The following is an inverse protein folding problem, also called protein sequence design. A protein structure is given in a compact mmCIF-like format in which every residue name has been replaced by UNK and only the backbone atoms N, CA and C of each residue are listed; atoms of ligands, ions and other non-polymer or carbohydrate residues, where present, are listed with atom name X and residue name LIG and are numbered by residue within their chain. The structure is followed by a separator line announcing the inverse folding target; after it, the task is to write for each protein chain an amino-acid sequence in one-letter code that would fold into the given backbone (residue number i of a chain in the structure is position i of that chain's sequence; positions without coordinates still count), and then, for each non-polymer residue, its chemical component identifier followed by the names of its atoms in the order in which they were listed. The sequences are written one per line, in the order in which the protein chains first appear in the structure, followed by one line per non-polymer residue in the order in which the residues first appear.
data_IF_166796444339
#
_entry.id   IF_166796444339
#
_cell.length_a   1.000
_cell.length_b   1.000
_cell.length_c   1.000
_cell.angle_alpha   90.00
_cell.angle_beta   90.00
_cell.angle_gamma   90.00
#
_symmetry.space_group_name_H-M   'P 1'
#
loop_
_entity.id
_entity.type
_entity.pdbx_description
1 polymer ?
#
# COMPACT_ATOMS: atom_id res chain seq x y z
N UNK A 1 13.25 10.99 17.11
CA UNK A 1 12.54 9.81 16.43
C UNK A 1 12.11 10.84 15.12
N UNK A 2 13.21 10.37 13.84
CA UNK A 2 13.03 10.64 12.55
C UNK A 2 12.30 10.42 11.21
N UNK A 3 11.45 11.15 10.44
CA UNK A 3 10.88 10.67 9.54
C UNK A 3 11.68 9.12 8.97
N UNK A 4 10.76 8.30 9.26
CA UNK A 4 10.44 7.26 8.44
C UNK A 4 9.38 7.84 7.75
N UNK A 5 9.98 7.86 6.35
CA UNK A 5 9.67 8.03 4.61
C UNK A 5 8.13 7.73 5.02
N UNK A 6 7.16 8.63 4.98
CA UNK A 6 5.70 8.41 5.36
C UNK A 6 4.98 7.37 4.34
N UNK A 7 5.81 7.44 2.90
CA UNK A 7 4.68 6.58 2.13
C UNK A 7 5.72 5.21 1.99
N UNK A 8 6.70 5.13 2.93
CA UNK A 8 7.74 3.76 2.38
C UNK A 8 6.63 2.50 2.62
N UNK A 9 7.11 1.43 2.32
CA UNK A 9 6.24 0.26 2.50
C UNK A 9 7.14 -0.46 3.81
N UNK A 10 6.59 -1.44 4.00
CA UNK A 10 7.15 -2.23 5.23
C UNK A 10 8.30 -2.64 4.97
N UNK A 11 9.17 -3.25 4.26
CA UNK A 11 9.82 -3.70 3.57
C UNK A 11 11.10 -2.80 3.03
N UNK A 12 10.79 -1.72 2.72
CA UNK A 12 11.61 -0.41 3.04
C UNK A 12 11.55 0.17 4.46
N UNK A 13 11.17 0.12 5.30
CA UNK A 13 11.59 0.85 6.35
C UNK A 13 12.58 -0.38 7.04
N UNK A 14 12.29 -1.55 7.24
CA UNK A 14 13.02 -3.07 7.43
C UNK A 14 14.32 -2.75 6.88
N UNK A 15 14.58 -2.31 5.60
CA UNK A 15 16.28 -1.79 5.07
C UNK A 15 16.65 -0.85 5.62
N UNK A 16 15.92 0.37 6.01
CA UNK A 16 16.68 1.67 6.26
C UNK A 16 16.89 1.30 8.11
N UNK A 17 16.09 0.62 8.70
CA UNK A 17 16.00 0.26 9.88
C UNK A 17 17.53 -0.55 10.03
N UNK A 18 17.45 -1.49 9.12
CA UNK A 18 18.73 -2.63 8.95
C UNK A 18 19.70 -1.47 8.59
N UNK A 19 19.76 -0.49 7.84
CA UNK A 19 21.11 0.22 7.41
C UNK A 19 21.63 1.47 8.83
N UNK A 20 20.64 1.59 9.46
CA UNK A 20 20.97 2.79 10.47
C UNK A 20 20.95 2.05 11.70
N UNK A 21 20.93 0.94 11.83
CA UNK A 21 21.52 -0.22 13.01
C UNK A 21 22.74 -0.20 12.34
N UNK A 22 23.23 -0.64 11.25
CA UNK A 22 24.43 -0.93 11.09
C UNK A 22 25.28 0.11 10.84
N UNK A 23 25.01 1.54 10.64
CA UNK A 23 25.31 2.66 10.42
C UNK A 23 26.19 2.88 12.07
N UNK A 24 25.67 2.61 13.34
CA UNK A 24 25.60 2.60 14.44
C UNK A 24 26.40 1.88 15.19
N UNK A 25 26.75 0.40 14.73
CA UNK A 25 26.93 -0.59 15.05
C UNK A 25 27.91 -1.96 14.08
N UNK A 26 29.22 -1.52 13.77
CA UNK A 26 30.46 -2.20 12.43
C UNK A 26 29.64 -3.43 12.53
N UNK A 27 29.13 -4.15 13.63
CA UNK A 27 29.20 -5.74 13.71
C UNK A 27 27.48 -6.16 13.55
N UNK A 28 26.68 -5.12 13.29
CA UNK A 28 25.71 -5.54 13.31
C UNK A 28 25.07 -5.43 11.67
N UNK A 29 25.06 -7.13 11.94
CA UNK A 29 24.36 -7.80 10.19
C UNK A 29 22.83 -7.89 10.27
N UNK A 30 22.43 -8.57 8.68
CA UNK A 30 21.40 -8.83 8.64
C UNK A 30 20.99 -10.10 10.17
N UNK A 31 21.97 -10.92 10.37
CA UNK A 31 21.60 -12.12 11.27
C UNK A 31 21.39 -11.47 12.91
N UNK A 32 22.25 -10.35 12.92
CA UNK A 32 21.82 -9.97 14.44
C UNK A 32 20.53 -9.02 13.98
N UNK A 33 20.00 -8.71 12.91
CA UNK A 33 19.06 -7.88 13.14
C UNK A 33 18.06 -8.78 13.21
N UNK A 34 17.65 -10.37 12.76
CA UNK A 34 16.79 -10.96 12.58
C UNK A 34 16.75 -11.60 13.82
N UNK A 35 17.75 -11.85 14.69
CA UNK A 35 17.89 -12.00 15.97
C UNK A 35 17.09 -11.03 16.74
N UNK A 36 17.38 -9.80 16.39
CA UNK A 36 17.17 -9.02 17.47
C UNK A 36 14.60 -8.72 17.01
N UNK A 37 14.51 -9.74 15.44
CA UNK A 37 13.46 -9.52 15.49
C UNK A 37 12.91 -11.10 15.62
N UNK A 38 13.60 -11.80 16.39
CA UNK A 38 12.82 -13.14 16.55
C UNK A 38 12.77 -14.23 15.29
N UNK A 39 13.45 -13.94 14.77
CA UNK A 39 13.39 -14.71 13.32
C UNK A 39 14.33 -15.05 12.73
N UNK A 40 14.27 -16.35 12.23
CA UNK A 40 15.40 -16.44 11.10
C UNK A 40 16.64 -15.74 9.49
N UNK A 41 17.29 -15.67 9.77
CA UNK A 41 17.90 -14.62 8.80
C UNK A 41 17.93 -14.98 7.27
N UNK A 42 17.12 -16.22 6.84
CA UNK A 42 16.77 -16.67 5.24
C UNK A 42 15.21 -16.07 5.63
N UNK A 43 14.34 -15.84 6.45
CA UNK A 43 13.21 -15.44 6.57
C UNK A 43 13.38 -14.30 6.33
N UNK A 44 14.30 -13.12 7.16
CA UNK A 44 14.42 -11.83 6.81
C UNK A 44 14.62 -11.38 5.58
N UNK A 45 15.68 -12.14 5.14
CA UNK A 45 16.13 -11.76 3.74
C UNK A 45 15.53 -12.40 2.73
N UNK A 46 14.55 -13.11 2.78
CA UNK A 46 13.35 -13.29 1.79
C UNK A 46 12.46 -12.71 1.57
N UNK A 47 12.29 -11.76 2.84
CA UNK A 47 11.27 -10.72 3.12
C UNK A 47 12.04 -9.20 2.39
N UNK A 48 13.35 -8.75 2.71
CA UNK A 48 14.23 -7.93 2.53
C UNK A 48 14.42 -7.60 0.56
N UNK A 49 14.68 -8.89 -0.23
CA UNK A 49 14.68 -8.99 -1.47
C UNK A 49 13.45 -9.90 -1.56
N UNK A 50 12.26 -9.34 -1.50
CA UNK A 50 10.70 -9.42 -2.48
C UNK A 50 10.38 -10.51 -2.96
N UNK A 51 11.44 -11.68 -2.33
CA UNK A 51 10.90 -13.12 -2.53
C UNK A 51 9.61 -13.74 -1.32
N UNK A 52 9.06 -13.06 -0.47
CA UNK A 52 8.41 -13.44 0.76
C UNK A 52 7.45 -12.01 0.78
N UNK A 53 5.81 -12.26 0.55
CA UNK A 53 5.56 -11.32 0.57
C UNK A 53 5.23 -10.87 2.13
N UNK A 54 5.15 -9.48 2.66
CA UNK A 54 5.05 -9.28 3.59
C UNK A 54 3.45 -8.72 3.89
N UNK A 55 2.74 -9.75 5.12
CA UNK A 55 1.47 -9.86 5.48
C UNK A 55 1.38 -8.98 6.66
N UNK A 56 0.15 -8.39 6.74
CA UNK A 56 -0.07 -8.06 7.80
C UNK A 56 0.00 -8.60 9.52
N UNK A 57 0.26 -10.17 9.69
CA UNK A 57 0.78 -10.90 10.20
C UNK A 57 2.36 -10.46 10.90
N UNK A 58 3.07 -10.12 9.98
CA UNK A 58 4.50 -9.67 9.42
C UNK A 58 4.24 -8.68 10.51
N UNK A 59 3.78 -7.90 9.79
CA UNK A 59 4.07 -6.29 10.30
C UNK A 59 3.58 -5.96 11.38
N UNK A 60 2.68 -6.45 12.16
CA UNK A 60 2.50 -6.95 13.43
C UNK A 60 3.55 -7.43 14.28
N UNK A 61 4.02 -8.37 14.16
CA UNK A 61 5.05 -9.73 14.68
C UNK A 61 6.31 -8.73 14.60
N UNK A 62 6.85 -8.23 13.80
CA UNK A 62 8.21 -6.83 13.37
C UNK A 62 7.93 -6.00 14.25
N UNK A 63 6.35 -4.61 14.05
CA UNK A 63 6.41 -4.03 14.47
C UNK A 63 6.45 -4.29 16.19
N UNK A 64 5.55 -4.88 16.42
CA UNK A 64 5.75 -5.07 18.08
C UNK A 64 7.27 -4.98 18.68
N UNK A 65 8.28 -5.82 17.95
CA UNK A 65 9.74 -5.80 18.21
C UNK A 65 10.74 -4.46 18.01
N UNK A 66 10.43 -3.55 16.99
CA UNK A 66 10.10 -2.80 16.38
C UNK A 66 10.31 -1.43 17.32
N UNK A 67 9.20 -1.77 18.05
CA UNK A 67 8.22 -0.59 19.10
C UNK A 67 6.96 0.46 18.33
N UNK A 68 7.08 -0.21 17.22
CA UNK A 68 5.86 0.49 16.51
C UNK A 68 4.49 0.71 17.36
N UNK A 69 4.17 2.52 16.84
CA UNK A 69 2.69 2.00 17.45
C UNK A 69 1.82 1.58 16.16
N UNK A 70 0.22 1.96 16.89
CA UNK A 70 -0.68 1.32 15.98
C UNK A 70 -0.91 2.04 15.16
N UNK A 71 -1.00 3.33 14.85
CA UNK A 71 -0.95 4.46 13.72
C UNK A 71 0.39 3.99 12.96
N UNK A 72 1.33 3.67 12.88
CA UNK A 72 2.39 3.04 11.97
C UNK A 72 2.22 1.88 11.48
N UNK A 73 1.46 1.17 12.42
CA UNK A 73 1.48 -0.45 11.45
C UNK A 73 0.18 -0.21 10.96
N UNK A 74 -1.19 0.41 11.12
CA UNK A 74 -2.62 0.33 10.02
C UNK A 74 -1.67 1.13 9.27
N UNK A 75 -1.18 2.53 9.13
CA UNK A 75 -0.25 2.61 7.51
C UNK A 75 0.45 2.04 6.87
N UNK A 76 1.62 1.28 7.27
CA UNK A 76 1.87 -0.23 6.69
C UNK A 76 1.26 -1.22 6.16
N UNK A 77 0.38 -1.41 7.02
CA UNK A 77 -0.62 -2.60 6.14
C UNK A 77 -2.35 -1.62 5.55
N UNK A 78 -2.15 -0.07 5.07
CA UNK A 78 -2.30 0.07 3.92
C UNK A 78 -1.92 0.33 3.14
N UNK A 79 -0.65 0.63 3.43
CA UNK A 79 0.24 1.13 1.73
C UNK A 79 0.58 -0.19 1.00
N UNK A 80 0.44 -1.59 2.04
CA UNK A 80 1.02 -2.76 1.80
C UNK A 80 -0.14 -3.89 1.21
N UNK A 81 -1.63 -3.04 1.53
CA UNK A 81 -2.60 -3.56 0.45
C UNK A 81 -3.21 -2.86 -1.03
N UNK A 82 -2.64 -1.47 -0.67
CA UNK A 82 -2.87 -0.63 -2.07
C UNK A 82 -1.82 -1.27 -2.86
N UNK A 83 -0.59 -1.31 -2.88
CA UNK A 83 0.49 -2.00 -3.40
C UNK A 83 0.02 -3.53 -3.73
N UNK A 84 -0.57 -4.47 -3.25
CA UNK A 84 -1.07 -5.68 -3.98
C UNK A 84 -2.52 -5.70 -4.99
N UNK A 85 -2.98 -4.57 -4.19
CA UNK A 85 -4.15 -3.58 -5.50
C UNK A 85 -3.74 -3.61 -6.74
N UNK A 86 -2.88 -2.46 -6.75
CA UNK A 86 -1.89 -1.85 -8.03
C UNK A 86 -1.46 -2.88 -8.35
N UNK A 87 -1.05 -3.73 -8.41
CA UNK A 87 0.03 -5.42 -9.30
C UNK A 87 -1.12 -5.85 -9.54
N UNK A 88 -2.41 -6.31 -8.69
CA UNK A 88 -3.66 -6.90 -9.93
C UNK A 88 -3.93 -6.26 -10.86
N UNK A 89 -4.50 -5.02 -10.39
CA UNK A 89 -4.96 -4.26 -11.77
C UNK A 89 -4.43 -4.29 -12.65
N UNK A 90 -2.50 -3.88 -12.59
CA UNK A 90 -1.87 -4.02 -13.57
C UNK A 90 -1.80 -5.05 -14.41
N UNK A 91 -1.93 -6.74 -13.78
CA UNK A 91 -2.06 -7.62 -14.58
C UNK A 91 -3.49 -7.79 -15.23
N UNK A 92 -4.63 -7.20 -14.80
CA UNK A 92 -6.15 -7.16 -15.17
C UNK A 92 -5.67 -6.79 -16.55
N UNK A 93 -5.56 -5.00 -16.57
CA UNK A 93 -4.72 -4.39 -17.77
C UNK A 93 -4.30 -5.11 -18.61
N UNK A 94 -3.54 -5.90 -18.31
CA UNK A 94 -2.31 -6.31 -19.38
C UNK A 94 -3.17 -7.59 -20.01
N UNK A 95 -4.21 -8.30 -19.37
CA UNK A 95 -5.04 -9.65 -19.88
C UNK A 95 -6.07 -9.49 -20.62
N UNK A 96 -6.72 -7.98 -20.40
CA UNK A 96 -8.44 -8.09 -20.44
C UNK A 96 -8.36 -6.84 -21.74
N UNK A 97 -9.38 -7.12 -22.55
CA UNK A 97 -9.17 -6.43 -23.71
C UNK A 97 -9.67 -5.24 -23.33
N UNK A 98 -9.85 -3.99 -24.09
CA UNK A 98 -10.27 -2.59 -23.72
C UNK A 98 -11.84 -2.46 -23.98
N UNK A 99 -12.28 -3.88 -24.43
CA UNK A 99 -13.86 -3.34 -24.81
C UNK A 99 -14.66 -4.08 -23.74
N UNK A 100 -13.64 -4.61 -22.48
CA UNK A 100 -14.56 -5.57 -21.43
C UNK A 100 -14.18 -4.32 -20.45
N UNK A 101 -13.69 -3.21 -20.30
CA UNK A 101 -13.18 -2.62 -19.09
C UNK A 101 -14.04 -1.27 -18.99
N UNK A 102 -14.14 -0.42 -18.23
CA UNK A 102 -13.80 1.08 -18.39
C UNK A 102 -12.88 1.56 -17.59
N UNK A 103 -11.86 2.35 -17.93
CA UNK A 103 -11.08 2.92 -17.42
C UNK A 103 -10.52 3.74 -18.31
N UNK A 104 -10.86 5.27 -17.83
CA UNK A 104 -10.29 6.48 -18.04
C UNK A 104 -9.85 7.17 -17.18
N UNK A 105 -8.94 8.67 -17.51
CA UNK A 105 -8.38 9.28 -16.00
C UNK A 105 -8.45 10.99 -17.02
N UNK A 106 -9.38 11.82 -16.53
CA UNK A 106 -9.39 13.14 -16.56
C UNK A 106 -8.07 13.97 -15.88
N UNK A 107 -7.32 14.88 -15.67
CA UNK A 107 -7.49 15.81 -15.60
C UNK A 107 -7.69 17.13 -15.63
N UNK A 108 -7.68 17.72 -14.10
CA UNK A 108 -8.55 19.09 -14.81
C UNK A 108 -7.89 19.53 -13.04
N UNK A 109 -8.31 21.11 -12.91
CA UNK A 109 -7.83 22.18 -12.01
C UNK A 109 -8.78 22.13 -11.08
N UNK A 110 -8.36 22.46 -10.16
CA UNK A 110 -9.50 22.14 -8.32
C UNK A 110 -9.29 23.22 -7.87
N UNK A 111 -10.35 23.60 -7.20
CA UNK A 111 -9.97 24.59 -6.00
C UNK A 111 -10.06 23.81 -4.66
N UNK A 112 -8.88 23.49 -4.23
CA UNK A 112 -8.27 22.83 -2.74
C UNK A 112 -9.24 22.86 -1.46
N UNK A 113 -10.04 23.92 -1.38
CA UNK A 113 -11.18 23.92 -0.17
C UNK A 113 -12.36 22.93 -0.92
N UNK A 114 -12.48 22.76 -1.96
CA UNK A 114 -14.12 21.21 -1.62
C UNK A 114 -13.36 20.17 -2.15
N UNK A 115 -12.26 19.90 -1.81
CA UNK A 115 -11.45 18.26 -1.83
C UNK A 115 -12.43 17.23 -0.83
N UNK A 116 -12.95 18.01 0.21
CA UNK A 116 -13.25 17.38 1.01
C UNK A 116 -14.86 17.10 1.03
N UNK A 117 -15.83 18.42 0.26
CA UNK A 117 -16.83 17.57 -0.49
C UNK A 117 -16.88 17.26 -1.47
N UNK A 118 -15.85 17.01 -2.43
CA UNK A 118 -15.35 16.18 -3.52
C UNK A 118 -15.03 14.35 -2.96
N UNK A 119 -14.34 14.63 -2.23
CA UNK A 119 -14.19 12.61 -1.22
C UNK A 119 -15.40 12.52 -0.79
N UNK A 120 -16.31 13.17 0.11
CA UNK A 120 -17.91 12.64 0.29
C UNK A 120 -18.56 12.31 -1.49
N UNK A 121 -18.49 13.04 -2.38
CA UNK A 121 -19.12 12.61 -3.43
C UNK A 121 -18.75 11.81 -3.86
N UNK A 122 -17.03 11.34 -4.21
CA UNK A 122 -16.82 10.36 -4.70
C UNK A 122 -17.79 9.07 -3.80
N UNK A 123 -17.36 8.98 -2.64
CA UNK A 123 -17.94 7.86 -1.60
C UNK A 123 -19.30 7.68 -1.88
N UNK A 124 -20.37 8.92 -1.90
CA UNK A 124 -21.37 8.56 -2.36
C UNK A 124 -21.63 7.77 -3.91
N UNK A 125 -20.85 8.60 -4.81
CA UNK A 125 -21.23 7.84 -5.95
C UNK A 125 -20.36 6.41 -5.95
N UNK A 126 -19.81 5.90 -5.54
CA UNK A 126 -19.33 4.65 -5.18
C UNK A 126 -20.17 3.85 -4.44
N UNK A 127 -20.99 4.15 -3.38
CA UNK A 127 -22.25 3.78 -3.26
C UNK A 127 -23.29 3.49 -4.34
N UNK A 128 -23.86 4.28 -4.77
CA UNK A 128 -24.74 4.50 -5.45
C UNK A 128 -24.38 3.64 -6.70
N UNK A 129 -23.36 3.59 -7.08
CA UNK A 129 -23.15 2.89 -8.49
C UNK A 129 -23.26 0.99 -7.97
N UNK A 130 -22.42 0.38 -6.39
CA UNK A 130 -22.35 -0.24 -6.61
C UNK A 130 -23.66 -0.93 -6.11
N UNK A 131 -25.18 -0.06 -5.60
CA UNK A 131 -26.03 -0.44 -5.49
C UNK A 131 -27.27 -0.33 -6.79
N UNK A 132 -26.83 0.26 -7.48
CA UNK A 132 -27.50 0.16 -8.89
C UNK A 132 -26.77 -1.37 -9.28
N UNK A 133 -25.56 -1.78 -9.34
CA UNK A 133 -25.02 -2.62 -10.06
C UNK A 133 -25.54 -4.39 -9.31
N UNK A 134 -25.79 -4.31 -8.06
CA UNK A 134 -25.93 -5.03 -6.94
C UNK A 134 -27.94 -5.28 -7.31
N UNK A 135 -28.53 -4.50 -7.30
CA UNK A 135 -30.37 -4.60 -7.54
C UNK A 135 -30.09 -5.80 -8.40
N UNK A 136 -31.36 -6.92 -8.39
CA UNK A 136 -31.62 -7.79 -8.96
C UNK A 136 -31.07 -8.61 -9.63
N UNK A 137 -29.87 -8.56 -9.23
CA UNK A 137 -28.77 -9.59 -9.28
C UNK A 137 -28.71 -11.04 -9.26
N UNK A 138 -29.62 -11.81 -10.06
CA UNK A 138 -29.45 -13.46 -10.00
C UNK A 138 -28.10 -13.94 -10.45
N UNK A 139 -27.52 -13.44 -11.42
CA UNK A 139 -26.28 -14.47 -12.29
C UNK A 139 -25.59 -13.16 -12.45
N UNK A 140 -24.31 -13.31 -11.69
CA UNK A 140 -23.43 -12.10 -11.52
C UNK A 140 -22.09 -12.12 -11.58
N UNK A 141 -21.20 -11.36 -12.65
CA UNK A 141 -19.62 -11.96 -12.24
C UNK A 141 -19.19 -10.44 -11.17
N UNK A 142 -17.61 -11.02 -11.05
CA UNK A 142 -17.02 -10.22 -10.24
C UNK A 142 -16.78 -9.27 -10.75
N UNK A 143 -16.93 -7.87 -10.28
CA UNK A 143 -16.14 -6.59 -10.98
C UNK A 143 -15.38 -5.80 -9.87
N UNK A 144 -14.15 -5.79 -10.21
CA UNK A 144 -13.91 -4.23 -9.40
C UNK A 144 -13.72 -3.12 -9.51
N UNK A 145 -14.03 -2.29 -8.78
CA UNK A 145 -14.16 -0.48 -9.05
C UNK A 145 -13.24 0.12 -8.09
N UNK A 146 -12.58 0.87 -9.02
CA UNK A 146 -11.59 1.60 -8.81
C UNK A 146 -12.00 3.27 -8.92
N UNK A 147 -12.18 4.18 -8.14
CA UNK A 147 -12.05 5.68 -8.17
C UNK A 147 -10.79 6.56 -7.45
N UNK A 148 -10.27 7.03 -8.18
CA UNK A 148 -9.08 8.14 -7.85
C UNK A 148 -8.86 9.56 -7.70
N UNK A 149 -8.92 10.26 -7.12
CA UNK A 149 -8.94 11.51 -7.17
C UNK A 149 -6.99 11.70 -6.48
N UNK A 150 -6.48 12.04 -7.14
CA UNK A 150 -4.80 12.35 -7.02
C UNK A 150 -4.01 13.40 -7.26
N UNK A 151 -4.18 14.35 -6.24
CA UNK A 151 -2.89 15.45 -6.72
C UNK A 151 -1.93 15.52 -7.53
N UNK A 152 -1.35 15.83 -9.37
CA UNK A 152 -0.60 15.67 -9.36
C UNK A 152 0.37 16.93 -9.60
N UNK A 153 0.47 17.60 -9.39
CA UNK A 153 0.98 19.34 -8.86
C UNK A 153 2.01 19.36 -8.38
N UNK A 154 1.45 18.62 -6.72
CA UNK A 154 2.33 18.55 -6.16
C UNK A 154 3.60 17.34 -6.14
N UNK A 155 4.01 16.80 -6.86
CA UNK A 155 4.43 15.42 -7.32
C UNK A 155 4.85 15.47 -8.58
N UNK A 156 4.60 16.15 -9.63
CA UNK A 156 5.02 16.02 -10.83
C UNK A 156 6.84 16.39 -11.07
N UNK A 157 7.08 16.66 -10.08
CA UNK A 157 8.82 17.10 -9.93
C UNK A 157 9.53 15.53 -10.43
N UNK A 158 10.18 15.33 -11.02
CA UNK A 158 10.82 14.13 -11.65
C UNK A 158 12.03 14.03 -11.19
#
# INVERSE_FOLDING_TARGET
MQDVNKNSDFRQFLEDELARRSQNYPRYSLRAFARHLEVDSSFLSKILNGKRTVTMRTIRMFGERLNLNTDELQRFGEISREKKMKRKLERLLEKMPSEEREHSTITINVDEARLDEAKEKIKGFRRELAQFLDNGVIQGKTYQISVSLIPVASYAAE
#
